data_IF_898212331484
#
_entry.id   IF_898212331484
#
_cell.length_a   1.000
_cell.length_b   1.000
_cell.length_c   1.000
_cell.angle_alpha   90.00
_cell.angle_beta   90.00
_cell.angle_gamma   90.00
#
_symmetry.space_group_name_H-M   'P 1'
#
loop_
_entity.id
_entity.type
_entity.pdbx_description
1 polymer ?
#
# COMPACT_ATOMS: atom_id res chain seq x y z
N UNK A 1 -18.12 34.04 -11.11
CA UNK A 1 -17.49 32.95 -10.60
C UNK A 1 -17.07 31.83 -11.52
N UNK A 2 -16.47 30.51 -11.54
CA UNK A 2 -16.63 29.58 -12.06
C UNK A 2 -17.34 28.62 -11.57
N UNK A 3 -17.81 28.31 -12.20
CA UNK A 3 -19.08 26.61 -11.61
C UNK A 3 -18.18 25.98 -10.73
N UNK A 4 -18.32 25.05 -9.35
CA UNK A 4 -18.00 24.40 -8.79
C UNK A 4 -17.83 23.01 -9.86
N UNK A 5 -16.42 22.74 -9.80
CA UNK A 5 -16.65 21.31 -10.36
C UNK A 5 -16.87 19.97 -9.35
N UNK A 6 -17.72 19.07 -9.91
CA UNK A 6 -18.14 17.92 -9.62
C UNK A 6 -16.88 16.63 -9.84
N UNK A 7 -17.10 15.57 -8.65
CA UNK A 7 -16.30 14.72 -8.88
C UNK A 7 -16.85 13.32 -9.08
N UNK A 8 -16.49 12.11 -9.90
CA UNK A 8 -17.62 11.40 -9.97
C UNK A 8 -16.81 9.59 -9.86
N UNK A 9 -17.49 8.56 -10.00
CA UNK A 9 -16.83 7.55 -9.63
C UNK A 9 -16.52 6.76 -11.37
N UNK A 10 -15.81 6.01 -10.99
CA UNK A 10 -15.38 5.34 -12.53
C UNK A 10 -16.71 4.55 -12.72
N UNK A 11 -17.71 3.57 -11.66
CA UNK A 11 -18.85 3.16 -11.78
C UNK A 11 -19.64 4.30 -12.64
N UNK A 12 -19.86 4.73 -11.94
CA UNK A 12 -21.22 6.04 -12.45
C UNK A 12 -20.70 6.52 -13.50
N UNK A 13 -19.06 7.01 -14.11
CA UNK A 13 -19.08 7.41 -15.64
C UNK A 13 -18.97 6.11 -16.62
N UNK A 14 -18.70 4.88 -16.40
CA UNK A 14 -19.33 3.81 -17.21
C UNK A 14 -20.81 3.86 -17.39
N UNK A 15 -21.09 3.78 -16.20
CA UNK A 15 -22.80 4.08 -16.37
C UNK A 15 -23.45 5.25 -17.12
N UNK A 16 -23.00 6.03 -17.34
CA UNK A 16 -23.12 7.26 -18.21
C UNK A 16 -22.59 7.15 -19.29
N UNK A 17 -21.47 6.19 -19.78
CA UNK A 17 -21.53 5.82 -21.46
C UNK A 17 -22.02 5.10 -21.69
N UNK A 18 -22.44 3.92 -21.27
CA UNK A 18 -23.27 2.54 -21.94
C UNK A 18 -25.07 3.04 -22.05
N UNK A 19 -25.43 4.10 -21.19
CA UNK A 19 -26.80 4.95 -21.40
C UNK A 19 -26.02 5.94 -22.83
N UNK A 20 -24.86 6.38 -23.36
CA UNK A 20 -25.22 7.20 -23.84
C UNK A 20 -24.67 6.77 -25.38
N UNK A 21 -24.18 5.39 -25.31
CA UNK A 21 -24.24 3.98 -26.53
C UNK A 21 -25.61 4.04 -27.03
N UNK A 22 -26.64 3.94 -26.07
CA UNK A 22 -27.67 3.65 -26.38
C UNK A 22 -28.99 5.10 -27.19
N UNK A 23 -28.68 5.68 -26.00
CA UNK A 23 -29.52 6.85 -26.42
C UNK A 23 -28.53 8.20 -27.09
N UNK A 24 -27.43 8.32 -26.87
CA UNK A 24 -26.42 9.30 -27.43
C UNK A 24 -26.39 10.41 -25.69
N UNK A 25 -25.43 11.15 -26.68
CA UNK A 25 -24.36 11.86 -25.72
C UNK A 25 -25.25 12.93 -24.69
N UNK A 26 -26.20 13.62 -25.22
CA UNK A 26 -26.70 14.65 -25.05
C UNK A 26 -27.91 13.98 -24.24
N UNK A 27 -29.19 12.85 -24.30
CA UNK A 27 -29.59 12.26 -23.83
C UNK A 27 -29.11 12.12 -22.31
N UNK A 28 -27.92 11.24 -21.90
CA UNK A 28 -27.13 11.21 -21.32
C UNK A 28 -27.18 11.98 -20.38
N UNK A 29 -26.21 13.21 -20.15
CA UNK A 29 -26.16 14.56 -19.90
C UNK A 29 -27.39 14.83 -19.26
N UNK A 30 -28.64 14.24 -20.06
CA UNK A 30 -29.97 15.43 -19.62
C UNK A 30 -30.26 14.05 -18.01
N UNK A 31 -30.15 12.73 -18.21
CA UNK A 31 -31.05 11.67 -17.50
C UNK A 31 -29.62 11.65 -15.87
N UNK A 32 -28.66 12.18 -16.50
CA UNK A 32 -27.54 11.57 -14.84
C UNK A 32 -27.47 13.47 -14.57
N UNK A 33 -27.86 14.39 -14.86
CA UNK A 33 -27.48 15.89 -14.35
C UNK A 33 -25.69 16.05 -14.93
N UNK A 34 -25.35 15.64 -16.07
CA UNK A 34 -24.02 16.11 -16.43
C UNK A 34 -23.36 16.44 -17.83
N UNK A 35 -22.90 17.28 -17.41
CA UNK A 35 -22.50 17.93 -19.04
C UNK A 35 -22.19 17.21 -20.23
N UNK A 36 -22.78 17.48 -21.54
CA UNK A 36 -22.31 16.45 -22.56
C UNK A 36 -21.05 15.95 -22.71
N UNK A 37 -19.84 17.68 -22.64
CA UNK A 37 -18.90 17.36 -22.96
C UNK A 37 -18.08 16.56 -21.52
N UNK A 38 -18.59 16.04 -20.34
CA UNK A 38 -17.76 14.88 -19.62
C UNK A 38 -18.75 13.92 -20.24
N UNK A 39 -19.63 13.66 -20.22
CA UNK A 39 -19.96 12.23 -21.22
C UNK A 39 -18.90 12.01 -22.58
N UNK A 40 -18.92 12.82 -23.36
CA UNK A 40 -17.91 12.55 -24.35
C UNK A 40 -16.20 12.58 -24.09
N UNK A 41 -15.79 13.11 -23.32
CA UNK A 41 -14.78 12.50 -22.43
C UNK A 41 -14.46 11.69 -21.95
N UNK A 42 -15.20 11.06 -21.51
CA UNK A 42 -15.83 9.56 -20.76
C UNK A 42 -15.50 8.84 -21.60
N UNK A 43 -16.16 9.11 -22.78
CA UNK A 43 -16.38 8.10 -24.02
C UNK A 43 -14.97 8.35 -24.59
N UNK A 44 -14.39 8.64 -24.86
CA UNK A 44 -12.92 9.07 -24.87
C UNK A 44 -11.36 8.03 -23.78
N UNK A 45 -12.34 8.21 -23.07
CA UNK A 45 -11.42 7.27 -22.33
C UNK A 45 -11.71 5.97 -20.86
N UNK A 46 -12.80 5.29 -21.67
CA UNK A 46 -13.40 4.08 -21.72
C UNK A 46 -12.68 2.78 -21.01
N UNK A 47 -11.57 2.68 -21.53
CA UNK A 47 -10.72 1.79 -21.83
C UNK A 47 -9.61 2.16 -20.06
N UNK A 48 -9.60 3.10 -20.01
CA UNK A 48 -8.84 3.54 -18.61
C UNK A 48 -9.84 3.42 -17.73
N UNK A 49 -11.22 3.79 -17.80
CA UNK A 49 -12.10 3.70 -16.77
C UNK A 49 -12.26 2.28 -16.63
N UNK A 50 -12.07 1.56 -17.38
CA UNK A 50 -12.19 -0.54 -17.55
C UNK A 50 -11.42 -0.80 -16.42
N UNK A 51 -9.73 -0.13 -16.47
CA UNK A 51 -8.81 -0.85 -15.63
C UNK A 51 -8.43 0.12 -14.83
N UNK A 52 -9.52 0.98 -14.39
CA UNK A 52 -9.46 1.20 -12.94
C UNK A 52 -10.44 1.11 -11.93
N UNK A 53 -10.19 0.57 -10.62
CA UNK A 53 -11.14 0.26 -9.65
C UNK A 53 -12.27 1.03 -9.77
N UNK A 54 -13.81 0.67 -9.91
CA UNK A 54 -15.16 0.86 -9.70
C UNK A 54 -15.10 2.57 -8.75
N UNK A 55 -14.63 2.19 -7.14
CA UNK A 55 -14.82 3.25 -6.28
C UNK A 55 -13.95 4.53 -6.76
N UNK A 56 -12.56 4.51 -7.52
CA UNK A 56 -12.03 5.58 -7.73
C UNK A 56 -12.50 6.84 -8.48
N UNK A 57 -12.93 7.69 -8.04
CA UNK A 57 -12.90 8.82 -8.79
C UNK A 57 -12.26 9.57 -9.94
N UNK A 58 -10.86 9.29 -9.68
CA UNK A 58 -9.61 9.53 -10.70
C UNK A 58 -8.52 8.79 -10.37
N UNK A 59 -7.84 8.59 -11.65
CA UNK A 59 -6.18 7.73 -11.81
C UNK A 59 -5.36 8.94 -11.50
N UNK A 60 -5.34 9.34 -10.39
CA UNK A 60 -4.04 9.81 -9.63
C UNK A 60 -3.22 8.62 -8.98
N UNK A 61 -1.92 9.68 -9.42
CA UNK A 61 -0.27 9.01 -8.91
C UNK A 61 0.55 9.13 -10.16
N UNK A 62 1.83 9.35 -9.84
CA UNK A 62 2.83 9.06 -10.54
C UNK A 62 3.21 8.02 -11.03
N UNK A 63 3.23 7.44 -12.34
CA UNK A 63 3.68 6.63 -12.80
C UNK A 63 4.82 5.75 -11.54
N UNK A 64 5.74 4.46 -12.02
CA UNK A 64 6.42 4.02 -11.81
C UNK A 64 7.92 4.64 -12.23
N UNK A 65 8.84 5.24 -11.73
CA UNK A 65 9.57 5.74 -12.52
C UNK A 65 10.68 4.43 -12.83
N UNK A 66 11.12 3.71 -11.93
CA UNK A 66 11.31 2.33 -12.32
C UNK A 66 10.39 1.01 -12.61
N UNK A 67 9.75 0.99 -13.55
CA UNK A 67 8.79 -0.22 -13.47
C UNK A 67 9.49 -1.49 -13.17
N UNK A 68 10.43 -1.63 -13.75
CA UNK A 68 10.97 -3.01 -13.53
C UNK A 68 11.40 -3.61 -12.37
N UNK A 69 12.46 -2.12 -11.39
CA UNK A 69 12.59 -2.20 -10.15
C UNK A 69 12.01 -2.26 -9.05
N UNK A 70 10.65 -1.80 -9.44
CA UNK A 70 9.97 -1.10 -8.26
C UNK A 70 9.28 -2.58 -8.38
N UNK A 71 9.21 -3.44 -9.42
CA UNK A 71 8.09 -4.79 -10.06
C UNK A 71 8.96 -5.88 -9.07
N UNK A 72 10.34 -5.50 -9.12
CA UNK A 72 10.79 -6.69 -8.53
C UNK A 72 11.13 -6.34 -7.31
N UNK A 73 10.99 -5.22 -6.64
CA UNK A 73 11.11 -5.09 -4.87
C UNK A 73 9.65 -5.64 -3.91
N UNK A 74 8.18 -5.03 -5.41
CA UNK A 74 7.20 -5.27 -4.91
C UNK A 74 7.23 -6.97 -4.52
N UNK A 75 7.50 -7.41 -4.92
CA UNK A 75 7.56 -8.91 -5.41
C UNK A 75 7.96 -9.58 -4.36
N UNK A 76 9.44 -9.31 -4.18
CA UNK A 76 10.33 -9.30 -2.64
C UNK A 76 9.44 -9.25 -1.55
N UNK A 77 9.14 -8.33 -1.17
CA UNK A 77 8.17 -7.44 -0.04
C UNK A 77 6.99 -8.70 0.00
N UNK A 78 6.76 -8.93 -0.65
CA UNK A 78 5.11 -9.75 -0.97
C UNK A 78 6.14 -11.11 -0.16
N UNK A 79 6.89 -11.78 -0.99
CA UNK A 79 7.63 -13.15 -0.89
C UNK A 79 8.32 -12.94 0.95
N UNK A 80 8.45 -12.01 1.41
CA UNK A 80 8.90 -11.64 3.34
C UNK A 80 7.77 -11.48 3.93
N UNK A 81 6.74 -10.45 3.70
CA UNK A 81 5.03 -11.09 4.04
C UNK A 81 4.68 -12.29 4.41
N UNK A 82 4.87 -13.07 3.43
CA UNK A 82 4.50 -14.66 3.67
C UNK A 82 5.60 -15.58 4.20
N UNK A 83 6.48 -15.19 4.00
CA UNK A 83 7.25 -15.71 4.84
C UNK A 83 7.22 -15.42 6.63
N UNK A 84 6.81 -14.39 6.86
CA UNK A 84 6.69 -13.82 8.51
C UNK A 84 4.81 -13.68 8.93
N UNK A 85 4.44 -14.82 8.84
CA UNK A 85 2.89 -15.33 8.91
C UNK A 85 2.96 -14.50 10.57
N UNK A 86 2.24 -13.42 10.92
CA UNK A 86 1.64 -12.50 12.36
C UNK A 86 2.44 -11.62 12.53
N UNK A 87 1.68 -10.25 11.77
CA UNK A 87 0.77 -9.55 13.14
C UNK A 87 0.27 -8.51 12.44
N UNK A 88 -0.97 -9.17 12.37
CA UNK A 88 -2.38 -8.11 12.34
C UNK A 88 -2.57 -7.21 12.98
N UNK A 89 -2.73 -5.73 12.86
CA UNK A 89 -2.99 -4.88 13.70
C UNK A 89 -4.39 -5.41 14.42
N UNK A 90 -4.53 -6.31 15.01
CA UNK A 90 -5.78 -6.27 15.95
C UNK A 90 -6.04 -5.44 17.35
N UNK A 91 -6.51 -5.20 17.20
CA UNK A 91 -6.42 -4.57 18.68
C UNK A 91 -7.65 -4.99 19.54
N UNK A 92 -6.98 -6.06 19.93
CA UNK A 92 -7.87 -7.31 20.84
C UNK A 92 -7.46 -6.89 22.13
N UNK A 93 -7.79 -6.33 22.99
CA UNK A 93 -7.48 -5.87 24.56
C UNK A 93 -8.40 -6.89 24.72
N UNK A 94 -7.35 -7.96 25.51
CA UNK A 94 -7.77 -9.51 26.30
C UNK A 94 -6.69 -9.36 26.96
N UNK A 95 -6.67 -8.54 28.37
CA UNK A 95 -6.59 -8.53 29.51
C UNK A 95 -6.31 -10.11 30.17
N UNK A 96 -5.48 -10.97 30.20
CA UNK A 96 -5.28 -11.76 31.20
C UNK A 96 -3.60 -12.00 31.52
N UNK A 97 -3.57 -11.71 32.79
CA UNK A 97 -2.37 -12.29 33.25
C UNK A 97 -2.46 -13.15 33.90
N UNK A 98 -1.30 -14.11 33.05
CA UNK A 98 -1.27 -15.38 33.88
C UNK A 98 1.13 -15.30 33.38
N UNK A 99 0.88 -15.44 35.10
CA UNK A 99 2.22 -14.97 35.46
C UNK A 99 3.02 -16.70 35.37
N UNK A 100 3.83 -16.78 34.46
CA UNK A 100 4.60 -18.41 34.38
C UNK A 100 5.99 -17.27 34.44
N UNK A 101 6.44 -17.66 36.04
CA UNK A 101 8.33 -17.61 35.67
C UNK A 101 8.61 -19.18 35.11
N UNK A 102 9.12 -18.84 33.82
CA UNK A 102 10.08 -19.64 32.64
C UNK A 102 11.41 -19.31 32.87
N UNK A 103 12.12 -20.05 34.30
CA UNK A 103 13.43 -19.29 34.35
C UNK A 103 14.34 -19.57 33.01
N UNK A 104 15.44 -18.68 32.66
CA UNK A 104 15.72 -19.02 31.72
C UNK A 104 17.04 -19.68 31.44
N UNK A 105 16.80 -20.82 29.96
CA UNK A 105 17.75 -21.60 30.00
C UNK A 105 18.76 -21.21 30.09
N UNK A 106 19.40 -22.09 31.17
CA UNK A 106 21.33 -21.54 31.38
C UNK A 106 21.81 -21.64 29.98
N UNK A 107 22.83 -20.41 29.16
CA UNK A 107 23.68 -20.94 28.09
C UNK A 107 24.08 -22.06 28.60
N UNK A 108 24.86 -22.63 27.00
CA UNK A 108 25.50 -24.12 26.89
C UNK A 108 27.05 -23.04 27.81
N UNK A 109 27.67 -24.01 28.34
CA UNK A 109 28.92 -24.13 28.54
C UNK A 109 29.95 -23.29 28.04
N UNK A 110 30.09 -23.94 26.77
CA UNK A 110 30.90 -23.56 25.66
C UNK A 110 30.75 -22.19 25.34
N UNK A 111 29.73 -21.56 25.42
CA UNK A 111 29.05 -20.05 24.88
C UNK A 111 29.62 -18.97 26.50
N UNK A 112 29.38 -19.75 27.28
CA UNK A 112 30.12 -18.88 28.82
C UNK A 112 31.60 -18.94 28.43
N UNK A 113 32.70 -19.72 28.77
CA UNK A 113 34.11 -19.73 28.35
C UNK A 113 34.14 -18.85 27.50
N UNK A 114 33.80 -18.22 26.03
CA UNK A 114 34.04 -17.56 25.35
C UNK A 114 33.68 -15.74 25.59
N UNK A 115 32.63 -15.59 26.41
CA UNK A 115 32.21 -14.57 26.84
C UNK A 115 33.52 -14.21 28.30
N UNK A 116 33.83 -14.80 29.13
CA UNK A 116 35.08 -14.82 29.92
C UNK A 116 36.45 -14.41 29.27
N UNK A 117 36.56 -15.02 28.16
CA UNK A 117 38.14 -15.23 27.48
C UNK A 117 38.11 -13.35 26.80
N UNK A 118 37.30 -12.96 26.98
CA UNK A 118 37.21 -11.25 25.64
C UNK A 118 37.25 -10.24 26.40
N UNK A 119 37.87 -10.22 27.83
CA UNK A 119 38.05 -9.24 28.92
C UNK A 119 39.97 -9.10 29.42
N UNK A 120 40.51 -9.92 28.49
CA UNK A 120 41.80 -9.43 28.30
C UNK A 120 42.05 -8.09 27.79
N UNK A 121 42.51 -6.86 28.52
CA UNK A 121 43.31 -5.51 28.57
C UNK A 121 44.10 -5.48 27.67
N UNK A 122 43.71 -4.72 26.41
CA UNK A 122 44.76 -4.36 26.11
C UNK A 122 44.65 -2.76 26.20
N UNK A 123 45.50 -2.90 26.83
CA UNK A 123 46.67 -1.61 27.29
C UNK A 123 46.38 -0.55 25.81
N UNK A 124 45.83 0.29 26.07
CA UNK A 124 45.98 1.44 24.74
C UNK A 124 47.31 2.33 25.17
N UNK A 125 48.38 2.18 24.52
CA UNK A 125 49.55 2.82 24.73
C UNK A 125 49.34 3.74 24.16
N UNK A 126 49.24 5.04 24.37
CA UNK A 126 48.96 6.49 24.17
C UNK A 126 50.35 7.14 22.62
N UNK A 127 49.53 7.82 22.09
CA UNK A 127 50.50 8.88 20.74
C UNK A 127 51.03 9.42 21.59
N UNK A 128 52.29 8.93 20.50
CA UNK A 128 53.71 9.64 20.54
C UNK A 128 53.40 10.84 19.22
N UNK A 129 54.05 11.87 19.19
CA UNK A 129 53.95 13.54 18.45
C UNK A 129 54.86 13.25 17.00
#
# INVERSE_FOLDING_TARGET
MPAKRKSYTAKFKLAAVKYAEDYGNRAAGRHFDVTEKMVRTCRQSTDKLQAMKSDKKADRGKKARWPDLEGRLHSWILEQRAQAPGLDDDDSSSDSEEETEEVPASLPPELAELFQSASEDEDFEGFEE
#
